data_IF_593562468087
#
_entry.id   IF_593562468087
#
_cell.length_a   1.000
_cell.length_b   1.000
_cell.length_c   1.000
_cell.angle_alpha   90.00
_cell.angle_beta   90.00
_cell.angle_gamma   90.00
#
_symmetry.space_group_name_H-M   'P 1'
#
loop_
_entity.id
_entity.type
_entity.pdbx_description
1 polymer ?
#
# COMPACT_ATOMS: atom_id res chain seq x y z
N UNK A 1 -9.38 14.54 -6.38
CA UNK A 1 -10.15 14.71 -5.16
C UNK A 1 -10.13 15.57 -4.38
N UNK A 2 -11.43 16.51 -4.06
CA UNK A 2 -11.75 17.59 -3.59
C UNK A 2 -12.09 17.59 -2.64
N UNK A 3 -11.55 17.24 -1.32
CA UNK A 3 -11.67 17.15 0.46
C UNK A 3 -13.18 18.44 0.65
N UNK A 4 -14.58 17.74 0.60
CA UNK A 4 -15.68 18.57 1.12
C UNK A 4 -15.52 18.83 2.01
N UNK A 5 -14.84 20.25 2.82
CA UNK A 5 -14.44 20.16 4.16
C UNK A 5 -16.06 20.53 4.90
N UNK A 6 -16.78 21.12 4.40
CA UNK A 6 -18.24 21.46 5.15
C UNK A 6 -18.80 20.16 5.25
N UNK A 7 -18.46 18.83 4.70
CA UNK A 7 -19.34 17.94 5.21
C UNK A 7 -18.56 17.02 6.13
N UNK A 8 -17.37 17.49 6.60
CA UNK A 8 -17.08 17.25 7.77
C UNK A 8 -17.44 17.90 9.22
N UNK A 9 -18.77 17.00 9.78
CA UNK A 9 -18.79 17.81 11.29
C UNK A 9 -18.81 16.69 12.27
N UNK A 10 -18.63 16.92 13.50
CA UNK A 10 -18.50 16.39 14.55
C UNK A 10 -19.75 17.45 15.34
N UNK A 11 -21.15 16.06 15.27
CA UNK A 11 -22.57 16.08 16.36
C UNK A 11 -22.85 17.41 15.72
N UNK A 12 -22.69 17.37 14.40
CA UNK A 12 -23.69 19.01 13.40
C UNK A 12 -22.34 20.16 13.31
N UNK A 13 -21.58 20.44 14.24
CA UNK A 13 -20.59 21.10 13.82
C UNK A 13 -19.64 20.92 12.80
N UNK A 14 -19.20 22.49 12.22
CA UNK A 14 -17.84 22.01 11.32
C UNK A 14 -16.53 21.82 11.63
N UNK A 15 -15.87 20.92 11.43
CA UNK A 15 -14.86 20.64 11.73
C UNK A 15 -13.84 21.15 11.04
N UNK A 16 -12.86 21.99 11.54
CA UNK A 16 -12.03 23.04 10.26
C UNK A 16 -10.84 22.45 10.15
N UNK A 17 -10.98 21.35 9.23
CA UNK A 17 -9.84 21.49 8.27
C UNK A 17 -8.94 22.17 7.57
N UNK A 18 -8.14 22.02 7.83
CA UNK A 18 -6.65 23.69 7.22
C UNK A 18 -6.60 23.19 5.82
N UNK A 19 -6.26 24.21 4.79
CA UNK A 19 -5.57 23.94 3.55
C UNK A 19 -4.17 22.80 3.29
N UNK A 20 -4.21 23.64 4.45
CA UNK A 20 -2.20 22.65 4.97
C UNK A 20 -2.30 21.05 5.21
N UNK A 21 -3.89 20.88 5.89
CA UNK A 21 -3.86 19.34 6.13
C UNK A 21 -4.57 18.81 5.21
N UNK A 22 -5.22 19.37 4.24
CA UNK A 22 -6.09 18.52 2.67
C UNK A 22 -4.30 18.81 1.71
N UNK A 23 -4.07 19.21 1.95
CA UNK A 23 -2.72 19.55 0.94
C UNK A 23 -1.47 18.25 1.52
N UNK A 24 -1.40 18.10 2.96
CA UNK A 24 -0.33 17.29 3.30
C UNK A 24 -1.08 15.03 3.86
N UNK A 25 -2.24 15.70 3.81
CA UNK A 25 -3.39 14.39 3.03
C UNK A 25 -2.79 13.22 1.78
N UNK A 26 -3.09 14.84 0.75
CA UNK A 26 -2.61 14.59 -0.46
C UNK A 26 -1.54 13.97 -0.78
N UNK A 27 -0.66 14.76 -0.11
CA UNK A 27 1.11 14.08 -0.16
C UNK A 27 1.44 13.14 0.12
N UNK A 28 0.86 12.94 1.58
CA UNK A 28 0.81 11.48 2.11
C UNK A 28 0.46 10.26 1.35
N UNK A 29 -0.73 10.14 0.71
CA UNK A 29 -1.24 9.31 -0.27
C UNK A 29 -0.91 9.38 -1.54
N UNK A 30 -0.07 10.25 -1.76
CA UNK A 30 1.20 10.10 -3.48
C UNK A 30 2.19 9.51 -2.91
N UNK A 31 2.87 9.84 -1.81
CA UNK A 31 4.01 9.05 -1.11
C UNK A 31 4.02 7.63 -0.46
N UNK A 32 3.00 7.35 -0.09
CA UNK A 32 2.86 6.12 0.90
C UNK A 32 3.84 5.35 0.58
N UNK A 33 3.45 4.73 -0.91
CA UNK A 33 4.28 3.53 -1.16
C UNK A 33 6.00 4.03 -2.25
N UNK A 34 6.51 4.87 -1.77
CA UNK A 34 7.48 5.36 -2.29
C UNK A 34 8.38 4.50 -2.48
N UNK A 35 8.47 3.84 -1.09
CA UNK A 35 9.89 2.95 -0.38
C UNK A 35 9.55 1.83 -0.44
N UNK A 36 8.60 1.10 -1.58
CA UNK A 36 8.08 -0.16 -2.11
C UNK A 36 9.68 -0.97 -2.78
N UNK A 37 10.24 -1.87 -2.59
CA UNK A 37 11.64 -2.19 -3.02
C UNK A 37 11.30 -3.22 -4.21
N UNK A 38 12.06 -3.57 -5.26
CA UNK A 38 11.46 -4.11 -6.69
C UNK A 38 11.19 -5.46 -5.71
N UNK A 39 9.55 -5.58 -7.25
CA UNK A 39 8.32 -6.43 -7.30
C UNK A 39 7.94 -6.13 -6.05
N UNK A 40 7.68 -4.89 -5.08
CA UNK A 40 7.06 -4.63 -4.34
C UNK A 40 6.40 -5.61 -3.18
N UNK A 41 6.04 -6.19 -2.34
CA UNK A 41 5.77 -6.94 -1.52
C UNK A 41 6.51 -8.07 -1.59
N UNK A 42 6.87 -8.68 -2.73
CA UNK A 42 8.30 -10.26 -2.72
C UNK A 42 9.41 -9.48 -2.27
N UNK A 43 10.24 -8.07 -1.91
CA UNK A 43 11.35 -8.04 -1.65
C UNK A 43 11.04 -7.42 0.09
N UNK A 44 9.85 -7.26 0.58
CA UNK A 44 9.51 -7.45 1.70
C UNK A 44 9.66 -8.64 2.36
N UNK A 45 8.67 -9.65 1.64
CA UNK A 45 9.30 -11.26 1.96
C UNK A 45 10.29 -11.98 1.99
N UNK A 46 10.88 -11.35 1.09
CA UNK A 46 12.56 -11.82 0.90
C UNK A 46 13.59 -10.96 1.96
N UNK A 47 13.30 -10.05 2.59
CA UNK A 47 13.68 -9.46 3.50
C UNK A 47 13.59 -10.33 4.77
N UNK A 48 12.32 -10.45 4.83
CA UNK A 48 11.42 -11.24 5.82
C UNK A 48 12.34 -12.53 6.24
N UNK A 49 12.33 -13.16 5.19
CA UNK A 49 12.70 -14.45 4.74
C UNK A 49 14.68 -14.78 5.66
N UNK A 50 15.19 -13.65 5.32
CA UNK A 50 16.81 -13.19 5.81
C UNK A 50 16.41 -12.75 7.36
N UNK A 51 15.46 -12.28 7.84
CA UNK A 51 15.42 -12.53 9.06
C UNK A 51 15.72 -11.23 9.07
N UNK A 52 15.95 -9.82 8.17
CA UNK A 52 15.67 -9.14 8.17
C UNK A 52 14.81 -7.90 8.56
N UNK A 53 14.13 -7.29 9.49
CA UNK A 53 12.91 -6.39 9.96
C UNK A 53 13.35 -4.90 9.20
N UNK A 54 11.99 -5.05 8.03
CA UNK A 54 12.20 -3.74 7.07
C UNK A 54 10.64 -3.96 6.62
N UNK A 55 10.00 -2.21 6.62
CA UNK A 55 8.86 -2.38 6.15
C UNK A 55 8.64 -0.92 5.02
N UNK A 56 8.49 -1.64 4.08
CA UNK A 56 8.15 -0.34 3.25
C UNK A 56 7.89 1.14 3.55
N UNK A 57 6.60 0.66 4.15
CA UNK A 57 6.51 2.34 5.19
C UNK A 57 7.33 3.41 5.25
N UNK A 58 8.16 2.93 6.47
CA UNK A 58 9.60 3.51 6.99
C UNK A 58 10.73 3.90 5.39
N UNK A 59 10.63 2.75 4.57
CA UNK A 59 11.48 3.40 3.41
C UNK A 59 11.04 4.84 2.96
N UNK A 60 9.10 4.46 2.89
CA UNK A 60 8.36 5.95 2.44
C UNK A 60 9.10 6.94 3.09
N UNK A 61 8.66 7.07 4.33
CA UNK A 61 9.21 7.90 5.17
C UNK A 61 10.70 8.61 4.95
N UNK A 62 11.52 7.83 4.64
CA UNK A 62 13.29 8.20 4.66
C UNK A 62 13.23 9.06 2.95
N UNK A 63 12.65 7.89 1.84
CA UNK A 63 12.81 8.82 0.54
C UNK A 63 12.21 10.12 -0.02
N UNK A 64 11.02 10.33 1.31
CA UNK A 64 10.44 11.81 1.32
C UNK A 64 10.96 12.75 1.95
N UNK A 65 11.63 12.49 2.48
CA UNK A 65 12.57 13.11 3.49
C UNK A 65 13.20 13.59 2.72
N UNK A 66 14.06 12.54 2.29
CA UNK A 66 15.16 12.77 0.93
C UNK A 66 14.85 13.98 0.05
N UNK A 67 13.39 13.35 -0.83
CA UNK A 67 12.95 14.28 -2.06
C UNK A 67 12.83 16.01 -1.14
N UNK A 68 12.52 16.06 0.02
CA UNK A 68 12.04 17.14 0.46
C UNK A 68 13.70 18.52 0.65
N UNK A 69 14.43 17.53 1.25
CA UNK A 69 15.74 18.07 1.17
C UNK A 69 16.17 18.63 0.06
N UNK A 70 16.84 17.82 -0.61
CA UNK A 70 16.67 18.36 -2.25
C UNK A 70 16.28 19.20 -2.71
N UNK A 71 14.48 19.27 -2.52
CA UNK A 71 14.02 19.88 -3.71
C UNK A 71 13.41 21.10 -2.90
N UNK A 72 13.45 21.33 -1.70
CA UNK A 72 12.83 22.49 -0.89
C UNK A 72 11.42 22.40 -0.77
N UNK A 73 10.30 21.58 -0.90
CA UNK A 73 8.98 21.89 -1.31
C UNK A 73 8.08 22.08 -0.18
N UNK A 74 8.19 22.09 1.00
CA UNK A 74 7.57 22.00 2.18
C UNK A 74 8.30 22.65 3.09
N UNK A 75 7.18 23.43 3.53
CA UNK A 75 7.71 23.87 5.42
C UNK A 75 8.38 22.51 6.87
N UNK A 76 8.36 22.61 7.36
CA UNK A 76 9.09 21.10 8.26
C UNK A 76 7.63 20.87 9.38
N UNK A 77 7.20 21.49 9.52
CA UNK A 77 5.54 21.08 9.93
C UNK A 77 4.66 20.71 9.02
N UNK A 78 4.56 20.92 7.57
CA UNK A 78 4.01 20.26 6.67
C UNK A 78 4.72 18.68 6.17
N UNK A 79 6.34 18.84 6.17
CA UNK A 79 6.87 17.32 6.28
C UNK A 79 6.51 16.89 7.53
N UNK A 80 6.79 16.79 8.74
CA UNK A 80 6.60 15.99 9.76
C UNK A 80 5.11 15.73 9.69
N UNK A 81 3.91 16.11 9.56
CA UNK A 81 2.86 16.08 9.39
C UNK A 81 2.24 14.64 7.87
N UNK A 82 3.50 14.90 6.84
CA UNK A 82 3.39 13.84 6.04
C UNK A 82 3.47 12.83 6.50
N UNK A 83 5.32 12.57 6.88
CA UNK A 83 5.70 11.60 7.51
C UNK A 83 4.77 11.20 8.52
N UNK A 84 4.45 11.60 8.97
CA UNK A 84 2.82 11.08 10.41
C UNK A 84 1.59 10.72 9.58
N UNK A 85 1.77 10.98 8.71
CA UNK A 85 0.49 10.42 7.72
C UNK A 85 0.41 9.06 6.93
N UNK A 86 1.80 8.91 6.60
CA UNK A 86 2.53 7.71 6.07
C UNK A 86 2.51 6.43 7.10
N UNK A 87 2.87 6.72 8.42
CA UNK A 87 3.46 5.75 9.03
C UNK A 87 2.55 6.11 10.78
N UNK A 88 2.17 6.99 10.97
CA UNK A 88 1.79 7.14 12.87
C UNK A 88 0.62 6.62 12.58
N UNK A 89 0.01 5.61 13.17
CA UNK A 89 -1.38 4.80 13.57
C UNK A 89 -2.09 5.45 14.31
N UNK A 90 -2.17 6.91 14.71
CA UNK A 90 -2.70 7.77 15.42
C UNK A 90 -4.10 8.55 15.83
N UNK A 91 -3.65 9.68 14.54
CA UNK A 91 -4.60 10.79 13.82
C UNK A 91 -5.33 9.88 13.23
N UNK A 92 -6.83 10.80 12.89
CA UNK A 92 -7.82 10.69 12.28
C UNK A 92 -7.39 11.10 11.24
N UNK A 93 -6.45 11.36 10.10
CA UNK A 93 -6.15 12.18 9.20
C UNK A 93 -5.35 10.72 8.23
N UNK A 94 -4.98 10.14 9.09
CA UNK A 94 -3.76 9.20 8.52
C UNK A 94 -4.69 7.66 8.44
N UNK A 95 -5.82 8.19 9.12
CA UNK A 95 -6.69 6.86 8.53
C UNK A 95 -7.36 7.15 7.20
N UNK A 96 -7.27 8.28 6.98
CA UNK A 96 -7.84 8.08 5.26
C UNK A 96 -6.72 7.46 4.33
N UNK A 97 -5.57 7.47 4.81
CA UNK A 97 -4.31 6.57 3.96
C UNK A 97 -4.21 5.35 3.92
N UNK A 98 -3.95 5.44 5.64
CA UNK A 98 -3.87 3.79 6.17
C UNK A 98 -4.91 3.71 7.24
N UNK A 99 -5.55 2.71 6.90
CA UNK A 99 -6.45 3.02 7.89
C UNK A 99 -6.58 0.86 8.77
N UNK A 100 -5.26 1.12 10.07
CA UNK A 100 -4.94 0.43 10.65
C UNK A 100 -5.96 -0.59 11.12
N UNK A 101 -7.10 0.45 12.03
CA UNK A 101 -8.08 0.13 12.87
C UNK A 101 -9.17 -0.68 11.98
N UNK A 102 -9.20 0.12 10.72
CA UNK A 102 -10.58 -0.90 10.13
C UNK A 102 -10.42 -1.56 8.76
N UNK A 103 -9.20 -1.22 8.31
CA UNK A 103 -8.22 -1.56 7.17
C UNK A 103 -9.49 -0.96 5.66
N UNK A 104 -10.34 -0.15 6.10
CA UNK A 104 -11.06 1.14 5.00
C UNK A 104 -10.16 2.29 4.77
N UNK A 105 -9.33 2.75 3.84
CA UNK A 105 -8.64 3.64 3.56
C UNK A 105 -8.54 4.27 2.01
N UNK A 106 -7.76 4.99 1.45
CA UNK A 106 -8.07 5.42 0.04
C UNK A 106 -6.96 4.33 -0.84
N UNK A 107 -5.92 3.77 -0.07
CA UNK A 107 -5.13 3.09 -0.76
C UNK A 107 -6.52 2.04 -1.49
N UNK A 108 -6.30 1.28 -0.47
CA UNK A 108 -7.91 0.18 -1.02
C UNK A 108 -8.93 0.37 -2.23
N UNK A 109 -9.15 1.63 -2.15
CA UNK A 109 -10.24 1.98 -3.12
C UNK A 109 -9.51 2.31 -4.75
N UNK A 110 -8.28 2.74 -4.44
CA UNK A 110 -8.04 3.06 -5.59
C UNK A 110 -7.07 1.58 -6.56
N UNK A 111 -6.24 0.52 -5.85
CA UNK A 111 -5.95 -0.52 -6.09
C UNK A 111 -7.10 -1.78 -6.50
N UNK A 112 -8.46 -1.55 -6.22
CA UNK A 112 -9.26 -2.28 -6.39
C UNK A 112 -9.80 -1.63 -7.76
N UNK A 113 -10.22 0.06 -8.03
CA UNK A 113 -10.29 0.12 -8.73
C UNK A 113 -9.47 -0.06 -10.28
N UNK A 114 -8.22 -0.17 -9.87
CA UNK A 114 -7.20 -0.20 -10.78
C UNK A 114 -6.71 -1.67 -11.66
N UNK A 115 -7.00 -2.50 -10.65
CA UNK A 115 -6.43 -3.88 -10.61
C UNK A 115 -7.90 -4.34 -11.12
N UNK A 116 -9.04 -4.35 -11.08
CA UNK A 116 -10.07 -4.56 -11.67
C UNK A 116 -10.29 -4.26 -13.09
N UNK A 117 -9.63 -3.13 -13.61
CA UNK A 117 -9.41 -2.29 -14.88
C UNK A 117 -8.50 -3.55 -15.75
N UNK A 118 -7.34 -3.34 -15.24
CA UNK A 118 -5.87 -4.12 -15.88
C UNK A 118 -6.38 -5.32 -15.38
N UNK A 119 -7.56 -6.38 -14.90
CA UNK A 119 -7.55 -7.54 -14.78
C UNK A 119 -8.94 -7.71 -15.81
N UNK A 120 -9.57 -6.70 -16.22
CA UNK A 120 -10.63 -6.92 -17.40
C UNK A 120 -12.25 -7.47 -16.50
N UNK A 121 -12.11 -6.76 -15.17
CA UNK A 121 -13.04 -6.51 -14.36
C UNK A 121 -13.84 -5.70 -13.84
N UNK A 122 -15.08 -5.81 -13.44
CA UNK A 122 -15.84 -4.28 -13.23
C UNK A 122 -16.03 -4.35 -11.45
N UNK A 123 -15.41 -3.58 -11.10
CA UNK A 123 -15.54 -2.89 -9.65
C UNK A 123 -16.81 -2.63 -8.98
N UNK A 124 -17.42 -3.68 -8.23
CA UNK A 124 -18.81 -3.76 -7.79
C UNK A 124 -18.43 -2.44 -6.51
N UNK A 125 -18.00 -1.82 -5.99
CA UNK A 125 -17.73 -0.99 -4.52
C UNK A 125 -17.08 0.43 -5.74
N UNK A 126 -19.10 0.81 -4.91
CA UNK A 126 -18.66 2.42 -5.30
C UNK A 126 -17.99 2.72 -4.33
N UNK A 127 -16.77 3.75 -4.13
CA UNK A 127 -16.28 4.46 -3.13
C UNK A 127 -16.78 5.61 -3.15
N UNK A 128 -17.18 6.39 -4.39
CA UNK A 128 -17.85 8.21 -4.60
C UNK A 128 -18.70 7.91 -3.53
N UNK A 129 -19.54 6.99 -3.88
CA UNK A 129 -20.95 6.85 -2.77
C UNK A 129 -20.73 7.35 -1.42
N UNK A 130 -19.68 5.88 -1.15
CA UNK A 130 -19.28 5.71 0.14
C UNK A 130 -19.07 6.94 0.88
N UNK A 131 -17.80 7.54 -0.15
CA UNK A 131 -17.17 9.03 0.54
C UNK A 131 -18.37 10.03 1.14
N UNK A 132 -19.42 10.39 0.53
CA UNK A 132 -20.73 11.04 0.62
C UNK A 132 -21.15 10.78 1.90
N UNK A 133 -21.60 9.62 2.47
CA UNK A 133 -21.36 9.03 3.53
C UNK A 133 -20.36 8.71 4.63
N UNK A 134 -19.68 9.58 4.81
CA UNK A 134 -18.55 9.46 5.82
C UNK A 134 -18.78 10.67 6.73
N UNK A 135 -18.55 10.84 7.91
CA UNK A 135 -18.69 11.64 8.84
C UNK A 135 -17.36 11.44 9.86
N UNK A 136 -17.12 12.94 10.55
CA UNK A 136 -16.33 12.80 11.67
C UNK A 136 -17.23 12.89 13.00
N UNK A 137 -17.00 11.42 13.48
CA UNK A 137 -17.72 11.84 15.11
C UNK A 137 -16.77 11.47 16.12
N UNK A 138 -16.74 11.86 17.03
CA UNK A 138 -16.25 11.39 18.76
C UNK A 138 -16.42 10.39 18.95
N UNK A 139 -16.02 9.12 18.83
CA UNK A 139 -15.10 7.84 19.42
C UNK A 139 -15.97 7.75 20.56
N UNK A 140 -16.44 6.93 21.19
CA UNK A 140 -17.28 6.35 22.34
C UNK A 140 -16.38 5.35 23.32
N UNK A 141 -15.01 5.27 23.07
CA UNK A 141 -14.14 5.05 23.91
C UNK A 141 -12.83 5.55 24.39
N UNK A 142 -12.48 6.43 23.76
CA UNK A 142 -11.66 7.66 24.22
C UNK A 142 -11.72 8.76 23.75
N UNK A 143 -12.98 9.54 23.12
CA UNK A 143 -12.95 10.61 22.72
C UNK A 143 -12.20 11.23 21.25
N UNK A 144 -11.67 9.84 20.89
CA UNK A 144 -11.05 10.87 19.79
C UNK A 144 -12.26 11.02 18.91
N UNK A 145 -11.37 11.75 17.63
CA UNK A 145 -12.28 12.04 16.16
C UNK A 145 -11.42 10.55 15.44
N UNK A 146 -12.99 10.01 15.02
CA UNK A 146 -13.44 8.86 14.15
C UNK A 146 -13.96 9.17 12.89
N UNK A 147 -13.45 8.32 11.54
CA UNK A 147 -14.58 8.14 11.01
C UNK A 147 -15.27 7.32 10.71
N UNK A 148 -16.68 7.95 10.79
CA UNK A 148 -18.08 6.73 10.69
C UNK A 148 -18.28 6.84 9.62
N UNK A 149 -19.11 5.49 9.37
CA UNK A 149 -19.63 5.45 8.14
C UNK A 149 -21.52 5.15 8.32
N UNK A 150 -22.30 5.80 7.00
CA UNK A 150 -24.22 6.08 7.86
C UNK A 150 -24.41 4.08 7.86
N UNK A 151 -25.14 4.31 8.46
CA UNK A 151 -25.59 2.87 9.03
C UNK A 151 -26.40 2.31 7.78
N UNK A 152 -26.97 2.73 7.03
CA UNK A 152 -27.48 2.20 5.31
C UNK A 152 -26.21 1.52 4.68
N UNK A 153 -24.81 1.89 4.76
CA UNK A 153 -23.71 1.56 3.88
C UNK A 153 -23.51 0.27 4.47
N UNK A 154 -23.61 -0.32 5.50
CA UNK A 154 -23.31 -1.57 5.80
C UNK A 154 -22.83 -2.50 4.96
N UNK A 155 -23.94 -2.76 4.46
CA UNK A 155 -23.82 -3.43 3.09
C UNK A 155 -22.63 -3.07 1.89
N UNK A 156 -22.49 -1.39 1.45
CA UNK A 156 -21.67 -1.44 0.54
C UNK A 156 -19.78 -1.71 1.21
N UNK A 157 -19.77 -1.80 2.75
CA UNK A 157 -18.56 -2.25 3.02
C UNK A 157 -17.88 -3.65 3.37
N UNK A 158 -19.37 -4.23 3.78
CA UNK A 158 -19.03 -5.83 3.67
C UNK A 158 -18.69 -6.19 1.79
N UNK A 159 -19.55 -5.66 0.70
CA UNK A 159 -19.27 -5.72 -0.24
C UNK A 159 -17.43 -5.39 -0.61
N UNK A 160 -17.19 -4.36 0.00
CA UNK A 160 -15.76 -3.80 -0.30
C UNK A 160 -14.70 -4.93 0.37
N UNK A 161 -15.05 -5.63 1.55
CA UNK A 161 -14.57 -6.62 2.38
C UNK A 161 -14.44 -8.17 1.19
N UNK A 162 -15.54 -8.23 1.03
CA UNK A 162 -15.89 -9.39 0.07
C UNK A 162 -15.13 -9.23 -1.23
N UNK A 163 -14.96 -8.25 -1.61
CA UNK A 163 -14.33 -8.17 -2.99
C UNK A 163 -12.84 -8.04 -2.50
N UNK A 164 -12.22 -7.93 -1.68
CA UNK A 164 -10.63 -7.33 -1.11
C UNK A 164 -10.47 -9.33 -0.87
N UNK A 165 -11.69 -10.13 -0.27
CA UNK A 165 -10.82 -11.25 -0.03
C UNK A 165 -11.14 -12.00 -1.42
N UNK A 166 -11.70 -12.00 -2.66
CA UNK A 166 -11.91 -12.39 -3.63
C UNK A 166 -10.54 -12.43 -4.34
N UNK A 167 -10.38 -11.07 -4.37
CA UNK A 167 -9.06 -10.56 -5.02
C UNK A 167 -8.47 -11.44 -4.62
N UNK A 168 -7.13 -11.15 -3.03
CA UNK A 168 -6.66 -11.75 -2.71
C UNK A 168 -6.45 -13.29 -2.95
N UNK A 169 -7.34 -14.08 -2.62
CA UNK A 169 -7.17 -15.31 -3.27
C UNK A 169 -7.58 -15.69 -4.93
N UNK A 170 -7.82 -15.09 -5.27
CA UNK A 170 -7.89 -15.44 -7.31
C UNK A 170 -6.76 -15.12 -8.00
N UNK A 171 -6.34 -13.51 -7.51
CA UNK A 171 -5.46 -12.91 -8.13
C UNK A 171 -3.85 -12.89 -7.51
N UNK A 172 -3.84 -11.94 -6.19
CA UNK A 172 -2.72 -11.88 -5.56
C UNK A 172 -2.26 -12.94 -5.06
N UNK A 173 -2.64 -13.96 -4.86
CA UNK A 173 -2.11 -15.36 -3.88
C UNK A 173 -2.49 -16.27 -5.30
N UNK A 174 -2.81 -16.06 -6.52
CA UNK A 174 -2.69 -17.28 -7.33
C UNK A 174 -1.58 -18.51 -7.25
N UNK A 175 -2.18 -19.51 -7.49
CA UNK A 175 -1.15 -20.45 -7.30
C UNK A 175 0.42 -20.48 -8.09
N UNK A 176 -0.01 -20.00 -9.62
CA UNK A 176 1.52 -19.76 -10.15
C UNK A 176 2.78 -18.62 -9.90
N UNK A 177 1.57 -17.74 -9.28
CA UNK A 177 2.32 -16.08 -8.86
C UNK A 177 2.82 -16.58 -7.69
N UNK A 178 2.41 -17.27 -6.68
CA UNK A 178 3.27 -17.44 -5.36
C UNK A 178 4.47 -18.32 -5.89
N UNK A 179 3.88 -19.26 -6.92
CA UNK A 179 5.36 -20.46 -7.54
C UNK A 179 6.44 -19.35 -7.66
N UNK A 180 6.14 -18.06 -8.72
CA UNK A 180 6.93 -17.57 -9.14
C UNK A 180 7.99 -16.57 -8.45
N UNK A 181 6.80 -16.24 -7.49
CA UNK A 181 7.48 -15.24 -6.40
C UNK A 181 8.47 -16.40 -5.60
N UNK A 182 8.10 -17.52 -4.97
CA UNK A 182 9.07 -18.34 -4.37
C UNK A 182 10.42 -18.30 -5.19
N UNK A 183 10.31 -18.32 -6.48
CA UNK A 183 11.29 -18.74 -7.03
C UNK A 183 11.88 -17.90 -7.82
N UNK A 184 11.47 -16.74 -7.53
CA UNK A 184 12.41 -14.98 -7.52
C UNK A 184 13.22 -14.79 -6.55
N UNK A 185 12.33 -14.94 -5.32
CA UNK A 185 13.38 -14.76 -3.80
C UNK A 185 14.61 -16.20 -3.80
N UNK A 186 14.30 -17.01 -4.28
CA UNK A 186 15.07 -17.99 -4.18
C UNK A 186 16.16 -17.36 -5.22
N UNK A 187 16.19 -17.09 -6.32
CA UNK A 187 16.84 -16.04 -7.19
C UNK A 187 17.61 -15.04 -6.61
N UNK A 188 16.76 -14.51 -5.63
CA UNK A 188 17.41 -13.26 -4.96
C UNK A 188 18.29 -13.30 -3.90
N UNK A 189 18.08 -14.91 -3.17
CA UNK A 189 18.88 -15.27 -2.53
C UNK A 189 19.86 -15.70 -3.04
N UNK A 190 20.24 -16.54 -3.95
CA UNK A 190 21.41 -17.34 -4.74
C UNK A 190 22.24 -15.97 -5.58
N UNK A 191 21.71 -14.72 -5.76
CA UNK A 191 22.15 -13.85 -6.13
C UNK A 191 23.13 -12.80 -5.06
N UNK A 192 22.80 -13.42 -3.81
CA UNK A 192 23.68 -13.01 -2.29
C UNK A 192 22.76 -11.42 -2.27
N UNK A 193 22.05 -11.21 -2.77
CA UNK A 193 21.18 -9.23 -2.87
C UNK A 193 20.65 -9.49 -1.11
N UNK A 194 20.48 -8.05 -0.74
CA UNK A 194 20.34 -7.50 0.22
C UNK A 194 19.54 -6.26 0.56
N UNK A 195 19.39 -5.64 2.04
CA UNK A 195 18.98 -4.59 2.26
C UNK A 195 19.91 -3.29 1.46
N UNK A 196 20.91 -3.24 1.12
CA UNK A 196 21.33 -2.32 0.36
C UNK A 196 21.00 -2.03 -1.05
N UNK A 197 20.34 -3.38 -1.75
CA UNK A 197 19.43 -3.48 -3.29
C UNK A 197 17.91 -3.10 -2.98
N UNK A 198 17.59 -2.51 -1.67
CA UNK A 198 16.27 -2.25 -1.57
C UNK A 198 15.70 -0.95 -2.72
N UNK A 199 16.60 0.15 -2.86
CA UNK A 199 15.88 1.31 -3.71
C UNK A 199 16.69 0.53 -5.04
N UNK A 200 16.55 -0.12 -5.12
CA UNK A 200 16.77 -0.62 -6.92
C UNK A 200 15.50 -1.19 -7.39
N UNK A 201 15.67 -0.54 -8.57
CA UNK A 201 13.81 -0.61 -9.09
C UNK A 201 14.14 -2.46 -9.83
N UNK A 202 12.87 -2.89 -10.18
CA UNK A 202 12.89 -4.44 -10.97
C UNK A 202 13.37 -4.36 -11.90
N UNK A 203 14.11 -3.32 -13.20
CA UNK A 203 14.48 -3.63 -14.12
C UNK A 203 16.70 -3.96 -13.78
N UNK A 204 16.90 -3.00 -12.68
CA UNK A 204 18.09 -3.04 -11.95
C UNK A 204 18.44 -4.47 -11.40
N UNK A 205 17.40 -5.29 -10.87
CA UNK A 205 17.61 -6.62 -9.72
C UNK A 205 17.66 -8.07 -10.79
N UNK A 206 16.71 -7.29 -11.91
CA UNK A 206 16.72 -8.22 -13.48
C UNK A 206 17.47 -7.92 -13.95
N UNK A 207 18.80 -7.56 -14.10
CA UNK A 207 20.15 -6.84 -14.29
C UNK A 207 21.24 -8.81 -13.71
N UNK A 208 20.99 -7.78 -12.73
CA UNK A 208 21.95 -8.93 -11.29
C UNK A 208 21.57 -10.29 -11.63
N UNK A 209 20.14 -10.42 -11.90
CA UNK A 209 20.05 -12.78 -12.11
C UNK A 209 20.44 -12.98 -12.74
N UNK A 210 20.99 -12.51 -14.47
CA UNK A 210 20.85 -12.63 -15.37
C UNK A 210 22.31 -12.88 -15.95
N UNK A 211 23.12 -13.04 -15.01
CA UNK A 211 24.64 -13.69 -15.17
C UNK A 211 25.02 -14.67 -15.59
N UNK A 212 25.23 -15.07 -16.95
CA UNK A 212 25.54 -16.73 -17.36
C UNK A 212 26.45 -17.55 -16.33
N UNK A 213 25.91 -18.75 -16.35
CA UNK A 213 26.24 -20.14 -15.69
C UNK A 213 26.51 -19.58 -14.10
N UNK A 214 24.83 -18.84 -13.56
CA UNK A 214 24.85 -18.88 -12.14
C UNK A 214 23.93 -19.36 -11.85
N UNK A 215 23.55 -20.29 -10.43
CA UNK A 215 21.98 -20.35 -10.14
C UNK A 215 21.02 -19.46 -10.69
N UNK A 216 20.52 -18.32 -10.03
CA UNK A 216 19.88 -17.30 -10.13
C UNK A 216 19.78 -16.97 -11.84
N UNK A 217 20.47 -16.83 -12.72
CA UNK A 217 20.07 -16.76 -13.51
C UNK A 217 19.59 -18.10 -14.31
N UNK A 218 20.03 -19.74 -13.69
CA UNK A 218 19.11 -20.86 -14.39
C UNK A 218 18.08 -20.60 -13.71
N UNK A 219 17.69 -20.18 -12.15
CA UNK A 219 16.49 -20.02 -11.87
C UNK A 219 15.25 -18.95 -12.49
N UNK A 220 15.74 -17.59 -13.10
CA UNK A 220 15.02 -17.51 -13.61
C UNK A 220 14.72 -17.47 -15.21
N UNK A 221 16.09 -18.05 -15.78
CA UNK A 221 15.32 -18.76 -17.02
C UNK A 221 14.95 -19.86 -17.12
N UNK A 222 14.32 -20.46 -15.97
CA UNK A 222 12.91 -21.37 -16.02
C UNK A 222 11.60 -20.58 -15.91
N UNK A 223 11.63 -19.74 -14.88
CA UNK A 223 10.61 -18.91 -15.15
C UNK A 223 10.04 -18.42 -16.54
N UNK A 224 11.29 -17.83 -17.12
CA UNK A 224 10.79 -16.99 -18.63
C UNK A 224 10.74 -18.37 -19.37
N UNK A 225 11.00 -19.88 -19.30
CA UNK A 225 10.54 -20.64 -19.94
C UNK A 225 8.95 -21.63 -19.50
N UNK A 226 8.42 -21.33 -18.43
CA UNK A 226 7.80 -21.71 -17.84
C UNK A 226 8.06 -23.05 -17.58
N UNK A 227 9.04 -23.19 -16.70
CA UNK A 227 9.49 -24.52 -16.05
C UNK A 227 9.21 -24.05 -14.48
N UNK A 228 8.11 -24.08 -14.38
CA UNK A 228 8.24 -23.51 -12.49
C UNK A 228 8.17 -24.60 -11.63
N UNK A 229 8.40 -24.66 -10.17
CA UNK A 229 7.93 -25.81 -9.86
C UNK A 229 6.55 -25.83 -9.73
N UNK A 230 6.76 -27.24 -9.23
CA UNK A 230 5.42 -28.53 -8.80
C UNK A 230 4.92 -28.19 -7.39
N UNK A 231 3.59 -27.94 -7.57
CA UNK A 231 3.13 -27.75 -6.38
C UNK A 231 2.28 -28.79 -6.04
N UNK A 232 2.68 -29.38 -4.63
CA UNK A 232 2.10 -30.33 -4.20
C UNK A 232 1.31 -30.11 -2.85
N UNK A 233 -0.01 -30.82 -3.12
CA UNK A 233 -1.04 -30.74 -2.28
C UNK A 233 -1.03 -31.98 -1.06
N UNK A 234 -0.20 -31.45 -0.18
CA UNK A 234 -0.29 -32.18 0.92
C UNK A 234 -1.57 -32.90 1.59
#
# INVERSE_FOLDING_TARGET
MQLDTDKITINGEPIKISDKEVKCVAIAGLCHDLGHGPFSHIWEFFLKKRNIEWAHEDESVKIFEEICKKNQLLDLEEQELVCDLIKETRAMLQKIVNNEDTKIDVDKWDYFERDCHFLGKRNSFDHDRLMQFIRVVKGEKNNKLVLAYRDKEAKSIDLMFYMRWIYHHKYYKHLKINIINDMLIDAFIAAGLNETHTRNDDYEILQLLKEPGTTQANILNRILKRDLYEAVVL
#
